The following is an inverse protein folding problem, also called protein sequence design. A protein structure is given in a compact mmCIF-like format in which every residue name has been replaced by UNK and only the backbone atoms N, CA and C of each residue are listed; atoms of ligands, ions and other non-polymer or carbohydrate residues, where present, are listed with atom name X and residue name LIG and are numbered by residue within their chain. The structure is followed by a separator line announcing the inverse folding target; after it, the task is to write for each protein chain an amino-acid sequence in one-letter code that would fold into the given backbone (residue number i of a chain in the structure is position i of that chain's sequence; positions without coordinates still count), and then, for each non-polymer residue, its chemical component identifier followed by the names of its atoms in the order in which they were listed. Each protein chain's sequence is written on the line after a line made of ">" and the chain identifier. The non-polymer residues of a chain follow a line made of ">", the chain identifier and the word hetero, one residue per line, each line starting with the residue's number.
data_IF_888749993854
#
_entry.id   IF_888749993854
#
_cell.length_a   1.000
_cell.length_b   1.000
_cell.length_c   1.000
_cell.angle_alpha   90.00
_cell.angle_beta   90.00
_cell.angle_gamma   90.00
#
_symmetry.space_group_name_H-M   'P 1'
#
loop_
_entity.id
_entity.type
_entity.pdbx_description
1 polymer ?
#
# COMPACT_ATOMS: atom_id res chain seq x y z
N UNK A 1 -3.68 17.10 5.75
CA UNK A 1 -3.28 17.20 7.00
C UNK A 1 -1.68 17.25 7.17
N UNK A 2 -1.17 17.46 8.41
CA UNK A 2 0.18 16.97 8.49
C UNK A 2 0.89 15.80 9.61
N UNK A 3 1.68 14.74 9.47
CA UNK A 3 2.15 13.94 9.87
C UNK A 3 3.58 14.11 10.27
N UNK A 4 4.23 13.74 11.47
CA UNK A 4 5.85 13.30 11.39
C UNK A 4 6.47 12.16 10.89
N UNK A 5 6.99 11.97 9.65
CA UNK A 5 7.02 10.94 9.10
C UNK A 5 7.70 9.40 10.19
N UNK A 6 8.46 9.61 11.65
CA UNK A 6 8.66 8.54 12.44
C UNK A 6 7.39 8.62 13.29
N UNK A 7 6.23 8.97 12.73
CA UNK A 7 5.23 8.38 13.30
C UNK A 7 4.02 7.80 12.68
N UNK A 8 4.51 7.74 10.97
CA UNK A 8 4.02 6.92 9.56
C UNK A 8 4.70 5.41 10.52
N UNK A 9 3.61 4.41 10.11
CA UNK A 9 4.35 2.75 10.01
C UNK A 9 4.37 2.54 8.33
N UNK A 10 5.07 1.71 8.26
CA UNK A 10 5.17 1.09 6.65
C UNK A 10 4.39 0.03 6.90
N UNK A 11 3.44 -0.37 5.45
CA UNK A 11 3.12 -1.26 5.32
C UNK A 11 2.95 -2.73 4.95
N UNK A 12 3.12 -3.57 5.68
CA UNK A 12 3.99 -5.02 4.93
C UNK A 12 5.10 -5.41 5.25
N UNK A 13 5.53 -4.93 6.86
CA UNK A 13 6.75 -5.44 7.48
C UNK A 13 8.11 -6.74 6.53
N UNK A 14 7.02 -7.39 6.42
CA UNK A 14 7.60 -9.01 6.22
C UNK A 14 8.40 -8.82 4.33
N UNK A 15 8.37 -7.93 3.65
CA UNK A 15 8.12 -7.97 2.46
C UNK A 15 8.75 -6.48 2.21
N UNK A 16 9.33 -5.72 3.81
CA UNK A 16 10.21 -4.33 3.03
C UNK A 16 11.85 -4.76 2.89
N UNK A 17 11.98 -5.78 2.74
CA UNK A 17 13.71 -6.06 2.51
C UNK A 17 14.04 -5.68 0.75
N UNK A 18 12.55 -6.36 0.11
CA UNK A 18 12.67 -6.80 -1.46
C UNK A 18 12.20 -5.29 -2.42
N UNK A 19 11.26 -4.66 -1.63
CA UNK A 19 10.61 -3.06 -2.06
C UNK A 19 11.01 -2.26 -1.73
N UNK A 20 11.73 -1.84 -0.93
CA UNK A 20 13.41 -0.45 -0.14
C UNK A 20 14.07 -0.57 -1.54
N UNK A 21 14.17 0.86 -1.87
CA UNK A 21 15.11 1.80 -2.12
C UNK A 21 16.30 1.34 -2.17
N UNK A 22 17.57 0.93 -3.04
CA UNK A 22 18.53 0.79 -2.45
C UNK A 22 18.89 2.21 -2.01
N UNK A 23 20.58 1.98 -1.30
CA UNK A 23 21.00 3.29 -0.22
C UNK A 23 21.02 4.16 -1.01
N UNK A 24 21.84 3.46 -2.70
CA UNK A 24 22.29 4.88 -3.25
C UNK A 24 21.04 5.15 -4.32
N UNK A 25 19.79 4.68 -4.20
CA UNK A 25 18.76 5.23 -5.24
C UNK A 25 18.05 6.46 -4.18
N UNK A 26 17.67 5.59 -2.53
CA UNK A 26 17.40 6.22 -1.57
C UNK A 26 18.56 7.71 -1.29
N UNK A 27 19.80 7.71 -1.52
CA UNK A 27 20.46 9.47 -1.23
C UNK A 27 19.76 9.74 -2.73
N UNK A 28 20.11 9.16 -3.98
CA UNK A 28 19.58 9.90 -5.10
C UNK A 28 18.37 10.83 -4.96
N UNK A 29 17.49 10.16 -4.72
CA UNK A 29 15.50 10.75 -4.31
C UNK A 29 15.76 11.77 -3.38
N UNK A 30 16.60 10.90 -2.04
CA UNK A 30 16.80 12.62 -1.14
C UNK A 30 17.64 13.50 -1.63
N UNK A 31 18.31 13.96 -2.26
CA UNK A 31 19.07 14.89 -3.37
C UNK A 31 18.24 15.79 -3.94
N UNK A 32 17.54 15.01 -4.61
CA UNK A 32 16.69 15.52 -6.06
C UNK A 32 15.43 16.08 -5.43
N UNK A 33 15.10 15.67 -4.05
CA UNK A 33 14.26 16.45 -2.95
C UNK A 33 14.64 17.95 -2.70
N UNK A 34 15.54 17.17 -2.06
CA UNK A 34 16.81 18.32 -1.61
C UNK A 34 16.50 19.95 -2.59
N UNK A 35 17.10 19.58 -3.85
CA UNK A 35 17.73 20.61 -4.71
C UNK A 35 16.33 21.21 -5.46
N UNK A 36 15.47 20.38 -5.47
CA UNK A 36 14.36 20.61 -5.72
C UNK A 36 12.95 21.99 -4.50
N UNK A 37 13.68 21.82 -3.44
CA UNK A 37 12.97 22.14 -2.32
C UNK A 37 11.74 21.58 -1.79
N UNK A 38 11.88 20.50 -2.04
CA UNK A 38 10.08 19.81 -2.41
C UNK A 38 10.08 18.74 -1.65
N UNK A 39 8.83 18.23 -0.47
CA UNK A 39 8.55 17.47 0.42
C UNK A 39 7.83 16.24 -0.53
N UNK A 40 8.50 14.86 -0.33
CA UNK A 40 7.31 14.03 -1.21
C UNK A 40 5.79 14.53 -0.41
N UNK A 41 4.87 14.29 -1.27
CA UNK A 41 3.75 13.79 -0.58
C UNK A 41 2.83 12.25 -0.76
N UNK A 42 2.84 11.83 0.90
CA UNK A 42 2.34 10.90 1.32
C UNK A 42 0.88 10.53 1.33
N UNK A 43 0.73 8.96 1.03
CA UNK A 43 -0.43 8.43 1.38
C UNK A 43 -0.94 7.88 2.01
N UNK A 44 -1.37 8.18 3.10
CA UNK A 44 -1.65 7.26 4.66
C UNK A 44 -3.59 7.09 4.75
N UNK A 45 -3.46 5.68 5.52
CA UNK A 45 -4.38 5.71 6.09
C UNK A 45 -4.36 5.43 7.31
N UNK A 46 -5.82 5.24 8.44
CA UNK A 46 -5.60 5.01 9.95
C UNK A 46 -6.71 4.01 10.24
N UNK A 47 -5.66 2.73 11.02
CA UNK A 47 -6.11 1.77 11.67
C UNK A 47 -5.71 1.71 12.77
N UNK A 48 -6.66 1.57 13.98
CA UNK A 48 -6.63 1.43 15.00
C UNK A 48 -5.63 2.17 15.43
N UNK A 49 -5.92 3.43 16.08
CA UNK A 49 -4.81 4.07 16.41
C UNK A 49 -3.73 5.21 16.26
N UNK A 50 -3.19 4.32 14.60
CA UNK A 50 -2.20 4.30 13.80
C UNK A 50 -2.37 5.03 12.50
N UNK A 51 -1.48 5.70 12.00
CA UNK A 51 -1.14 5.29 10.19
C UNK A 51 -0.33 5.13 9.64
N UNK A 52 -0.65 4.72 8.82
CA UNK A 52 0.09 3.74 7.98
C UNK A 52 0.46 4.24 6.73
N UNK A 53 1.33 4.46 5.56
CA UNK A 53 1.63 4.55 4.44
C UNK A 53 1.24 3.90 3.17
N UNK A 54 0.90 4.01 2.30
CA UNK A 54 0.45 3.38 0.84
C UNK A 54 1.88 3.05 0.35
N UNK A 55 2.90 4.00 0.49
CA UNK A 55 3.93 4.14 -0.24
C UNK A 55 5.74 4.11 0.66
N UNK A 56 6.02 3.01 0.83
CA UNK A 56 7.39 2.85 2.18
C UNK A 56 8.44 2.93 1.01
N UNK A 57 8.49 3.45 -0.02
CA UNK A 57 9.78 3.96 -0.42
C UNK A 57 9.74 5.38 -0.48
N UNK A 58 8.78 6.37 -0.28
CA UNK A 58 8.42 7.80 -0.02
C UNK A 58 8.79 8.17 1.18
N UNK A 59 8.51 7.19 2.21
CA UNK A 59 8.44 7.35 3.80
C UNK A 59 9.58 7.12 4.24
N UNK A 60 10.55 6.33 3.72
CA UNK A 60 11.45 6.15 3.63
C UNK A 60 12.80 7.23 3.33
N UNK A 61 11.91 7.87 2.61
CA UNK A 61 12.89 9.17 1.81
C UNK A 61 12.41 10.35 2.50
N UNK A 62 11.44 10.48 3.14
CA UNK A 62 10.57 11.15 3.93
C UNK A 62 11.64 11.22 5.42
N UNK A 63 11.65 9.97 6.23
CA UNK A 63 12.11 9.79 7.66
C UNK A 63 13.90 10.17 7.18
N UNK A 64 14.68 10.13 6.02
CA UNK A 64 15.60 10.40 5.81
C UNK A 64 16.21 11.99 5.77
N UNK A 65 14.54 12.54 4.84
CA UNK A 65 14.72 14.10 5.18
C UNK A 65 14.56 14.55 6.54
N UNK A 66 14.05 13.97 7.26
CA UNK A 66 14.05 13.99 8.88
C UNK A 66 15.27 13.97 9.66
N UNK A 67 15.78 13.22 9.39
CA UNK A 67 17.10 12.91 10.12
C UNK A 67 17.90 13.92 9.73
N UNK A 68 18.08 14.26 8.03
CA UNK A 68 18.95 15.44 7.79
C UNK A 68 18.48 16.56 8.36
N UNK A 69 17.73 16.52 8.99
CA UNK A 69 16.68 18.13 9.68
C UNK A 69 15.94 19.02 8.79
N UNK A 70 15.81 18.72 7.59
CA UNK A 70 14.83 19.38 6.26
C UNK A 70 13.72 19.25 6.40
N UNK A 71 13.15 18.45 7.37
CA UNK A 71 11.92 18.56 7.46
C UNK A 71 11.50 17.58 8.86
N UNK A 72 10.60 18.29 9.68
CA UNK A 72 9.71 17.63 10.82
C UNK A 72 8.68 17.26 10.72
N UNK A 73 7.79 18.04 9.60
CA UNK A 73 6.31 17.48 9.25
C UNK A 73 5.97 17.52 7.91
N UNK A 74 5.33 16.35 7.19
CA UNK A 74 5.47 16.52 5.79
C UNK A 74 3.74 16.17 6.14
N UNK A 75 2.85 16.86 4.53
CA UNK A 75 1.84 17.26 4.10
C UNK A 75 1.50 15.52 3.94
N UNK A 76 0.46 15.17 4.33
CA UNK A 76 -0.17 13.85 3.62
C UNK A 76 -1.39 13.59 3.51
N UNK A 77 -1.66 12.86 2.51
CA UNK A 77 -3.24 12.93 2.09
C UNK A 77 -4.08 11.58 2.64
N UNK A 78 -4.80 11.59 3.31
CA UNK A 78 -5.88 10.29 3.91
C UNK A 78 -6.25 9.43 3.02
N UNK A 79 -6.13 8.39 2.73
CA UNK A 79 -6.86 7.69 2.05
C UNK A 79 -8.09 6.89 2.86
N UNK A 80 -9.33 6.96 2.32
CA UNK A 80 -10.35 6.47 3.42
C UNK A 80 -10.14 4.76 3.38
N UNK A 81 -10.09 4.05 4.71
CA UNK A 81 -9.99 2.82 4.94
C UNK A 81 -10.86 1.93 3.81
N UNK A 82 -12.20 1.89 3.40
CA UNK A 82 -13.04 1.82 2.39
C UNK A 82 -12.39 1.18 1.29
N UNK A 83 -11.55 2.28 0.35
CA UNK A 83 -10.65 2.19 -0.57
C UNK A 83 -9.32 1.17 -0.46
N UNK A 84 -9.01 0.29 0.41
CA UNK A 84 -8.26 -0.47 0.62
C UNK A 84 -8.25 -1.38 0.61
N UNK A 85 -7.63 -2.58 -0.32
CA UNK A 85 -7.88 -4.04 -0.46
C UNK A 85 -7.76 -4.57 0.30
N UNK A 86 -8.56 -5.57 1.29
CA UNK A 86 -8.20 -6.26 2.73
C UNK A 86 -7.54 -6.95 3.07
N UNK A 87 -6.46 -7.52 1.87
CA UNK A 87 -5.27 -8.11 1.63
C UNK A 87 -4.39 -7.51 2.34
N UNK A 88 -4.33 -6.03 1.91
CA UNK A 88 -3.54 -4.94 2.07
C UNK A 88 -3.50 -4.67 3.83
N UNK A 89 -4.63 -4.68 4.20
CA UNK A 89 -5.49 -3.93 5.70
C UNK A 89 -4.78 -5.75 6.82
N UNK A 90 -5.07 -6.41 6.41
CA UNK A 90 -4.21 -7.92 6.88
C UNK A 90 -2.76 -8.29 7.48
N UNK A 91 -2.59 -7.64 5.70
CA UNK A 91 -1.25 -7.51 6.39
C UNK A 91 -0.56 -6.64 7.00
N UNK A 92 -0.91 -5.48 7.92
CA UNK A 92 -0.72 -4.76 8.84
C UNK A 92 -0.93 -5.20 9.92
N UNK A 93 0.17 -5.45 10.70
CA UNK A 93 0.14 -5.95 12.11
C UNK A 93 -0.25 -4.49 13.62
N UNK A 94 -1.11 -4.43 14.07
CA UNK A 94 -1.30 -3.44 15.26
C UNK A 94 -1.66 -4.43 16.27
N UNK A 95 -0.99 -4.03 17.41
CA UNK A 95 -1.10 -4.54 18.52
C UNK A 95 -2.74 -4.74 18.98
N UNK A 96 -3.07 -6.31 19.32
CA UNK A 96 -4.67 -5.85 19.70
C UNK A 96 -5.40 -5.52 20.74
N UNK A 97 -4.35 -4.73 21.40
CA UNK A 97 -4.48 -3.99 22.73
C UNK A 97 -5.49 -2.66 21.86
N UNK A 98 -4.95 -2.26 20.93
CA UNK A 98 -5.43 -0.64 19.97
C UNK A 98 -6.02 -0.99 19.00
N UNK A 99 -6.89 -2.30 18.67
CA UNK A 99 -8.32 -1.95 18.13
C UNK A 99 -9.08 -2.95 18.81
N UNK A 100 -9.80 -2.01 19.62
CA UNK A 100 -11.44 -2.55 19.94
C UNK A 100 -12.00 -2.94 19.01
N UNK A 101 -11.65 -4.21 19.09
CA UNK A 101 -12.78 -5.33 18.55
C UNK A 101 -14.00 -4.69 18.08
N UNK A 102 -14.97 -3.57 17.45
CA UNK A 102 -15.97 -3.98 17.22
C UNK A 102 -16.11 -5.40 16.54
N UNK A 103 -16.52 -6.28 17.27
CA UNK A 103 -16.98 -7.95 17.08
C UNK A 103 -18.30 -7.46 16.22
N UNK A 104 -18.11 -7.31 14.72
CA UNK A 104 -19.57 -7.13 14.29
C UNK A 104 -20.40 -8.52 13.95
N UNK A 105 -21.12 -8.79 15.57
CA UNK A 105 -21.58 -9.78 15.42
C UNK A 105 -22.69 -9.16 14.99
N UNK A 106 -23.12 -10.05 13.47
CA UNK A 106 -24.00 -10.57 12.63
C UNK A 106 -24.78 -11.36 13.30
N UNK A 107 -24.77 -10.84 14.43
CA UNK A 107 -26.43 -11.41 14.95
C UNK A 107 -27.59 -11.53 14.05
N UNK A 108 -27.42 -12.52 13.30
CA UNK A 108 -28.64 -13.30 12.17
C UNK A 108 -29.48 -13.17 13.34
N UNK A 109 -30.20 -12.67 13.91
CA UNK A 109 -31.57 -12.58 13.99
C UNK A 109 -32.66 -13.07 12.98
N UNK A 110 -32.34 -14.11 12.85
CA UNK A 110 -32.91 -15.53 12.35
C UNK A 110 -34.28 -15.78 13.29
N UNK A 111 -35.04 -14.39 13.41
CA UNK A 111 -36.41 -15.02 14.21
C UNK A 111 -37.27 -16.27 13.56
N UNK A 112 -37.78 -17.14 14.12
CA UNK A 112 -39.02 -17.87 14.22
C UNK A 112 -38.76 -19.30 13.51
N UNK A 113 -37.73 -20.56 14.15
CA UNK A 113 -38.48 -21.89 14.33
C UNK A 113 -39.24 -21.87 15.44
N UNK A 114 -40.24 -21.66 15.10
CA UNK A 114 -41.86 -22.52 15.81
C UNK A 114 -41.46 -24.01 15.63
N UNK A 115 -41.34 -24.43 16.69
CA UNK A 115 -41.82 -25.92 16.71
C UNK A 115 -42.95 -26.35 16.32
N UNK A 116 -43.27 -27.59 15.11
CA UNK A 116 -44.57 -27.97 15.02
C UNK A 116 -45.14 -29.11 15.74
N UNK A 117 -46.01 -28.83 16.42
CA UNK A 117 -47.07 -29.82 16.92
C UNK A 117 -48.40 -29.84 15.97
N UNK A 118 -48.64 -30.99 15.88
CA UNK A 118 -49.74 -31.73 14.97
C UNK A 118 -50.73 -32.22 15.80
N UNK A 119 -51.99 -31.97 15.85
CA UNK A 119 -53.23 -32.57 16.35
C UNK A 119 -53.96 -31.81 15.35
N UNK A 120 -54.61 -32.59 13.86
CA UNK A 120 -55.77 -33.28 13.71
C UNK A 120 -57.31 -32.32 13.33
N UNK A 121 -57.54 -32.01 12.11
CA UNK A 121 -58.51 -32.26 11.15
C UNK A 121 -59.79 -31.62 11.79
N UNK A 122 -60.23 -30.56 10.68
CA UNK A 122 -61.74 -30.71 9.76
C UNK A 122 -62.62 -29.71 9.15
N UNK A 123 -62.44 -30.48 8.00
CA UNK A 123 -63.08 -29.55 7.28
C UNK A 123 -63.62 -28.49 6.83
N UNK A 124 -63.86 -27.38 5.99
CA UNK A 124 -64.03 -28.03 4.55
C UNK A 124 -63.88 -26.66 3.46
N UNK A 125 -64.08 -26.63 2.29
CA UNK A 125 -63.36 -25.64 1.24
C UNK A 125 -63.89 -24.59 0.65
N UNK A 126 -63.09 -23.67 0.36
CA UNK A 126 -63.27 -22.97 -0.86
C UNK A 126 -62.10 -22.02 -1.73
N UNK A 127 -62.60 -22.64 -2.91
CA UNK A 127 -62.12 -22.12 -4.24
C UNK A 127 -60.54 -21.61 -4.86
N UNK A 128 -60.21 -22.29 -5.96
CA UNK A 128 -59.62 -21.56 -7.20
C UNK A 128 -58.20 -21.62 -7.12
N UNK A 129 -57.46 -22.23 -8.05
CA UNK A 129 -56.97 -22.47 -9.39
C UNK A 129 -55.54 -21.02 -9.17
N UNK A 130 -54.31 -21.16 -9.52
CA UNK A 130 -53.99 -22.89 -10.36
C UNK A 130 -52.77 -23.29 -10.15
N UNK A 131 -52.20 -24.15 -10.68
CA UNK A 131 -50.45 -24.76 -10.77
C UNK A 131 -50.12 -23.52 -11.90
N UNK A 132 -48.62 -23.71 -12.17
CA UNK A 132 -47.62 -25.03 -12.41
C UNK A 132 -46.35 -24.36 -12.01
N UNK A 133 -45.44 -25.66 -11.89
CA UNK A 133 -43.69 -25.98 -11.97
C UNK A 133 -42.54 -24.88 -12.09
N UNK A 134 -42.04 -25.32 -11.30
CA UNK A 134 -40.52 -26.02 -11.57
C UNK A 134 -39.61 -26.09 -12.90
N UNK A 135 -38.96 -25.69 -13.11
CA UNK A 135 -37.57 -26.34 -13.26
C UNK A 135 -36.04 -25.45 -12.82
N UNK A 136 -34.94 -26.34 -12.43
CA UNK A 136 -33.99 -25.94 -12.52
C UNK A 136 -33.39 -26.10 -13.71
N UNK A 137 -32.78 -24.85 -14.16
CA UNK A 137 -31.17 -25.17 -15.08
C UNK A 137 -30.20 -24.13 -14.96
N UNK A 138 -29.19 -24.39 -14.98
CA UNK A 138 -28.06 -23.83 -15.14
C UNK A 138 -27.49 -23.45 -16.22
N UNK A 139 -26.34 -22.57 -16.08
CA UNK A 139 -25.68 -21.97 -17.62
C UNK A 139 -26.08 -20.68 -18.24
N UNK A 140 -25.00 -20.21 -19.23
CA UNK A 140 -24.23 -20.24 -19.29
C UNK A 140 -23.25 -18.64 -19.27
N UNK A 141 -22.22 -18.90 -19.10
CA UNK A 141 -21.43 -17.75 -19.37
C UNK A 141 -20.90 -17.65 -20.61
N UNK A 142 -21.46 -16.24 -21.21
CA UNK A 142 -20.93 -15.88 -22.39
C UNK A 142 -19.87 -14.69 -22.07
N UNK A 143 -18.65 -14.80 -22.29
CA UNK A 143 -17.66 -13.51 -22.69
C UNK A 143 -17.74 -13.13 -23.81
N UNK A 144 -17.95 -11.26 -23.98
CA UNK A 144 -18.04 -10.64 -25.39
C UNK A 144 -16.62 -10.17 -25.40
N UNK A 145 -15.39 -10.89 -25.89
CA UNK A 145 -14.25 -10.02 -26.24
C UNK A 145 -14.41 -9.51 -27.69
N UNK A 146 -14.50 -8.35 -27.48
CA UNK A 146 -14.47 -7.70 -29.00
C UNK A 146 -13.05 -7.76 -28.93
N UNK A 147 -12.71 -8.02 -30.40
CA UNK A 147 -11.46 -7.80 -31.06
C UNK A 147 -10.80 -6.39 -31.50
N UNK A 148 -9.78 -6.12 -32.80
CA UNK A 148 -9.55 -4.89 -33.00
C UNK A 148 -8.18 -4.15 -32.07
N UNK A 149 -7.46 -4.21 -32.80
CA UNK A 149 -6.84 -4.30 -33.89
C UNK A 149 -5.19 -3.70 -34.66
N UNK A 150 -4.65 -4.27 -35.65
CA UNK A 150 -2.86 -3.92 -36.03
C UNK A 150 -2.06 -2.74 -35.84
N UNK A 151 -1.82 -3.09 -35.29
CA UNK A 151 -0.53 -1.77 -36.82
C UNK A 151 0.87 -2.35 -36.46
N UNK A 152 2.01 -2.42 -37.74
CA UNK A 152 3.15 -2.57 -37.70
C UNK A 152 4.13 -1.39 -37.75
N UNK A 153 5.37 -1.65 -38.32
CA UNK A 153 6.64 -0.51 -38.63
C UNK A 153 7.09 -0.22 -37.22
N UNK A 154 8.20 -0.20 -37.07
CA UNK A 154 9.77 0.26 -37.39
C UNK A 154 10.00 1.80 -36.62
N UNK A 155 11.25 1.43 -35.79
CA UNK A 155 12.25 2.22 -36.38
C UNK A 155 13.21 2.17 -35.13
N UNK A 156 14.65 1.41 -35.97
CA UNK A 156 16.28 1.31 -34.98
C UNK A 156 16.28 2.95 -34.20
N UNK A 157 16.96 3.07 -33.49
CA UNK A 157 17.67 3.76 -33.35
C UNK A 157 18.91 3.31 -32.20
N UNK A 158 19.91 3.25 -32.36
CA UNK A 158 21.23 2.99 -32.58
C UNK A 158 21.84 4.47 -31.44
N UNK A 159 21.97 4.48 -30.63
CA UNK A 159 22.43 5.72 -30.01
C UNK A 159 24.05 5.25 -29.15
N UNK A 160 25.08 5.14 -29.95
CA UNK A 160 26.26 5.36 -29.64
C UNK A 160 26.67 6.39 -28.61
N UNK A 161 26.90 6.34 -27.57
CA UNK A 161 27.44 7.42 -26.56
C UNK A 161 28.62 7.00 -26.14
N UNK A 162 29.40 7.79 -26.78
CA UNK A 162 30.89 7.58 -27.10
C UNK A 162 31.55 7.95 -25.77
N UNK A 163 32.03 6.93 -25.21
CA UNK A 163 33.67 6.91 -24.44
C UNK A 163 34.34 8.17 -24.18
N UNK A 164 33.88 8.90 -22.76
CA UNK A 164 34.83 9.95 -22.65
C UNK A 164 35.70 9.53 -21.08
N UNK A 165 36.31 8.84 -21.13
CA UNK A 165 37.98 9.07 -20.53
C UNK A 165 38.21 10.04 -20.54
N UNK A 166 38.50 10.88 -19.38
CA UNK A 166 38.84 12.11 -19.47
C UNK A 166 39.62 11.68 -17.95
N UNK A 167 41.21 10.70 -17.85
CA UNK A 167 41.78 10.72 -16.97
C UNK A 167 42.42 12.66 -16.36
N UNK A 168 42.55 12.58 -15.59
CA UNK A 168 43.86 13.43 -15.13
C UNK A 168 43.73 13.65 -13.65
N UNK A 169 44.95 12.84 -13.68
CA UNK A 169 45.87 12.89 -12.17
C UNK A 169 46.48 14.03 -12.10
N UNK A 170 45.47 14.19 -10.68
CA UNK A 170 46.53 15.47 -10.02
C UNK A 170 47.25 15.18 -8.41
N UNK A 171 47.84 14.38 -8.27
CA UNK A 171 49.02 13.80 -7.35
C UNK A 171 49.11 15.34 -6.89
N UNK A 172 49.31 15.75 -5.62
CA UNK A 172 49.79 16.56 -4.86
C UNK A 172 49.61 15.61 -3.21
N UNK A 173 50.82 14.76 -2.92
CA UNK A 173 51.40 14.89 -1.52
C UNK A 173 51.72 15.80 -0.55
N UNK A 174 50.60 15.60 0.34
CA UNK A 174 51.29 16.36 0.90
C UNK A 174 51.20 15.79 2.69
N UNK A 175 52.74 15.12 2.80
CA UNK A 175 52.92 14.72 4.51
C UNK A 175 53.16 16.37 5.19
N UNK A 176 52.02 16.73 6.00
CA UNK A 176 53.03 17.69 7.29
C UNK A 176 53.07 15.96 8.38
N UNK A 177 54.03 16.19 9.52
CA UNK A 177 54.76 16.21 9.84
C UNK A 177 54.32 15.67 11.39
N UNK A 178 54.48 14.82 12.18
CA UNK A 178 53.89 14.50 13.35
C UNK A 178 55.24 15.50 14.39
N UNK A 179 54.39 15.87 15.07
CA UNK A 179 55.21 16.62 16.23
C UNK A 179 54.31 16.24 17.69
N UNK A 180 55.31 15.01 18.22
CA UNK A 180 54.94 14.80 19.62
C UNK A 180 55.45 15.91 20.79
N UNK A 181 54.36 16.46 21.21
CA UNK A 181 54.60 17.31 22.85
C UNK A 181 54.03 16.55 23.89
N UNK A 182 55.32 16.09 24.30
CA UNK A 182 55.38 15.24 25.80
C UNK A 182 55.57 16.93 26.67
N UNK A 183 54.52 16.93 27.07
CA UNK A 183 55.02 17.95 28.46
C UNK A 183 54.00 17.70 29.92
N UNK A 184 55.20 16.35 30.74
CA UNK A 184 54.97 16.58 31.91
C UNK A 184 53.10 16.54 33.03
#
# INVERSE_FOLDING_TARGET
>A
MYLSPLNIFYTNVEHLSEDLLTETDLERKVKSYKDKEQIPKLQVFYKCGRYFTLNNAELRVCRKLQNDGFCHRIKVEKVPVKRIPKGILDTMEVPETDCPITRDTTKRSKTGYRQLTVASISKDPDVNDKAEQTDDSLSSCTLDSSDDGVSEDDKQDELDTDDWVSSSDHSTESEVEEEEESFL
#
